data_IF_511161272691
#
_entry.id   IF_511161272691
#
_cell.length_a   1.000
_cell.length_b   1.000
_cell.length_c   1.000
_cell.angle_alpha   90.00
_cell.angle_beta   90.00
_cell.angle_gamma   90.00
#
_symmetry.space_group_name_H-M   'P 1'
#
loop_
_entity.id
_entity.type
_entity.pdbx_description
1 polymer ?
#
# COMPACT_ATOMS: atom_id res chain seq x y z
N UNK A 1 9.00 39.03 -30.87
CA UNK A 1 9.72 37.64 -30.76
C UNK A 1 10.39 38.10 -28.79
N UNK A 2 10.38 37.39 -28.36
CA UNK A 2 11.19 37.03 -26.99
C UNK A 2 9.87 36.53 -25.83
N UNK A 3 10.09 36.09 -25.07
CA UNK A 3 11.22 34.90 -25.19
C UNK A 3 10.33 33.55 -23.78
N UNK A 4 10.33 32.07 -23.75
CA UNK A 4 10.73 31.58 -23.10
C UNK A 4 9.85 31.67 -21.70
N UNK A 5 9.39 30.65 -21.28
CA UNK A 5 8.85 29.57 -20.19
C UNK A 5 9.04 28.00 -19.79
N UNK A 6 10.11 27.66 -20.33
CA UNK A 6 9.83 26.16 -20.31
C UNK A 6 9.36 26.06 -18.83
N UNK A 7 7.93 24.55 -18.91
CA UNK A 7 7.60 24.47 -17.70
C UNK A 7 8.71 23.48 -16.83
N UNK A 8 8.88 23.90 -15.70
CA UNK A 8 10.27 22.96 -14.90
C UNK A 8 9.28 21.90 -14.42
N UNK A 9 9.30 20.52 -14.59
CA UNK A 9 8.96 19.34 -14.42
C UNK A 9 9.39 19.33 -12.84
N UNK A 10 8.65 19.87 -11.85
CA UNK A 10 8.60 19.15 -10.35
C UNK A 10 7.80 17.81 -9.89
N UNK A 11 8.78 17.01 -10.34
CA UNK A 11 8.60 15.75 -10.14
C UNK A 11 9.66 15.37 -8.99
N UNK A 12 9.13 15.43 -7.40
CA UNK A 12 10.45 14.89 -6.31
C UNK A 12 10.62 13.69 -6.27
N UNK A 13 12.07 13.56 -7.21
CA UNK A 13 12.24 11.81 -7.04
C UNK A 13 12.63 11.57 -6.19
N UNK A 14 11.39 10.76 -5.51
CA UNK A 14 11.85 9.73 -4.54
C UNK A 14 13.01 8.71 -4.57
N UNK A 15 14.07 8.08 -4.11
CA UNK A 15 14.73 7.46 -4.88
C UNK A 15 14.01 6.39 -5.29
N UNK A 16 14.35 5.83 -6.76
CA UNK A 16 13.96 4.52 -6.84
C UNK A 16 14.17 3.45 -6.28
N UNK A 17 13.02 2.69 -6.29
CA UNK A 17 13.07 1.28 -5.31
C UNK A 17 14.34 0.31 -6.31
N UNK A 18 14.82 -0.32 -5.71
CA UNK A 18 16.12 -1.58 -5.98
C UNK A 18 15.23 -2.12 -7.30
N UNK A 19 15.38 -2.20 -8.68
CA UNK A 19 14.31 -3.12 -9.56
C UNK A 19 15.06 -4.31 -9.02
N UNK A 20 15.83 -4.85 -8.38
CA UNK A 20 15.75 -6.28 -8.07
C UNK A 20 14.42 -6.90 -6.85
N UNK A 21 14.94 -5.55 -6.11
CA UNK A 21 13.70 -5.58 -4.40
C UNK A 21 12.25 -5.65 -5.35
N UNK A 22 11.54 -4.84 -6.26
CA UNK A 22 10.70 -4.43 -6.88
C UNK A 22 9.98 -5.89 -7.81
N UNK A 23 11.21 -6.58 -8.79
CA UNK A 23 10.92 -7.83 -9.33
C UNK A 23 10.43 -9.05 -8.01
N UNK A 24 11.48 -9.10 -6.76
CA UNK A 24 11.11 -9.99 -5.97
C UNK A 24 9.76 -9.93 -5.54
N UNK A 25 9.11 -8.95 -5.16
CA UNK A 25 8.09 -8.38 -5.01
C UNK A 25 7.17 -8.56 -5.55
N UNK A 26 7.32 -8.21 -7.21
CA UNK A 26 6.19 -8.98 -7.75
C UNK A 26 5.97 -10.07 -8.11
N UNK A 27 7.45 -11.30 -7.92
CA UNK A 27 7.17 -12.49 -8.15
C UNK A 27 6.44 -13.41 -6.82
N UNK A 28 6.56 -12.83 -5.47
CA UNK A 28 5.90 -13.06 -4.37
C UNK A 28 3.92 -12.91 -4.43
N UNK A 29 3.92 -11.95 -4.81
CA UNK A 29 2.51 -10.66 -4.95
C UNK A 29 1.82 -12.09 -6.24
N UNK A 30 2.13 -12.10 -7.06
CA UNK A 30 1.67 -13.40 -8.46
C UNK A 30 1.66 -14.52 -7.60
N UNK A 31 2.32 -15.20 -7.09
CA UNK A 31 2.35 -16.76 -6.35
C UNK A 31 1.13 -16.65 -5.45
N UNK A 32 0.73 -15.23 -4.54
CA UNK A 32 -0.65 -14.95 -3.75
C UNK A 32 -1.88 -14.73 -4.72
N UNK A 33 -1.85 -14.52 -5.54
CA UNK A 33 -2.33 -13.47 -5.99
C UNK A 33 -3.63 -14.08 -6.39
N UNK A 34 -3.98 -15.89 -7.41
CA UNK A 34 -4.69 -16.53 -7.76
C UNK A 34 -5.53 -16.97 -6.70
N UNK A 35 -5.01 -17.00 -5.45
CA UNK A 35 -5.17 -17.69 -4.07
C UNK A 35 -6.30 -16.67 -3.01
N UNK A 36 -5.63 -15.44 -3.53
CA UNK A 36 -6.38 -14.22 -2.91
C UNK A 36 -7.71 -13.78 -3.68
N UNK A 37 -7.61 -13.83 -4.92
CA UNK A 37 -8.78 -13.48 -6.19
C UNK A 37 -9.85 -14.59 -5.73
N UNK A 38 -9.68 -15.54 -6.12
CA UNK A 38 -10.75 -16.98 -5.46
C UNK A 38 -11.39 -16.49 -3.82
N UNK A 39 -10.52 -16.38 -3.05
CA UNK A 39 -10.75 -16.33 -1.81
C UNK A 39 -11.48 -14.94 -1.75
N UNK A 40 -11.07 -13.73 -2.24
CA UNK A 40 -11.89 -12.70 -1.87
C UNK A 40 -13.59 -12.97 -3.25
N UNK A 41 -13.50 -13.30 -3.88
CA UNK A 41 -14.83 -13.93 -4.77
C UNK A 41 -15.91 -14.86 -4.00
N UNK A 42 -15.32 -15.88 -3.34
CA UNK A 42 -15.89 -16.66 -1.86
C UNK A 42 -16.65 -15.88 -1.03
N UNK A 43 -15.59 -15.06 -0.63
CA UNK A 43 -15.82 -14.49 0.74
C UNK A 43 -17.28 -13.06 0.21
N UNK A 44 -17.34 -12.66 -1.15
CA UNK A 44 -18.07 -11.60 -1.73
C UNK A 44 -18.81 -12.53 -1.91
N UNK A 45 -19.43 -13.57 -1.79
CA UNK A 45 -20.53 -14.69 -2.04
C UNK A 45 -21.01 -14.84 -0.55
N UNK A 46 -20.56 -14.62 0.28
CA UNK A 46 -20.71 -15.15 1.77
C UNK A 46 -20.99 -14.43 2.33
N UNK A 47 -22.17 -14.76 3.86
CA UNK A 47 -22.89 -13.65 4.86
C UNK A 47 -21.88 -12.62 4.95
N UNK A 48 -22.10 -11.20 5.19
CA UNK A 48 -21.04 -10.20 6.00
C UNK A 48 -20.72 -10.70 7.47
N UNK A 49 -21.76 -11.29 8.07
CA UNK A 49 -21.64 -11.24 9.28
C UNK A 49 -21.06 -12.24 9.69
N UNK A 50 -20.58 -13.26 9.38
CA UNK A 50 -19.63 -14.25 9.56
C UNK A 50 -18.41 -13.81 10.22
N UNK A 51 -17.74 -14.82 11.21
CA UNK A 51 -16.41 -14.12 11.59
C UNK A 51 -15.48 -14.55 10.40
N UNK A 52 -14.03 -13.17 10.41
CA UNK A 52 -13.22 -13.55 9.74
C UNK A 52 -12.19 -14.34 9.45
N UNK A 53 -12.40 -15.38 10.40
CA UNK A 53 -11.56 -16.40 10.38
C UNK A 53 -11.94 -17.82 9.97
N UNK A 54 -13.07 -17.48 9.73
CA UNK A 54 -14.23 -18.96 9.24
C UNK A 54 -14.23 -18.31 7.82
N UNK A 55 -13.99 -17.18 6.62
CA UNK A 55 -14.19 -17.08 5.57
C UNK A 55 -12.80 -17.51 5.14
N UNK A 56 -13.40 -17.18 3.71
CA UNK A 56 -12.18 -18.25 2.93
C UNK A 56 -10.59 -17.20 3.17
N UNK A 57 -10.83 -16.03 3.09
CA UNK A 57 -9.83 -14.81 3.67
C UNK A 57 -9.27 -15.33 4.70
N UNK A 58 -9.42 -15.80 5.78
CA UNK A 58 -9.53 -16.18 6.98
C UNK A 58 -8.83 -17.34 6.77
N UNK A 59 -8.78 -18.32 6.22
CA UNK A 59 -8.11 -19.39 5.92
C UNK A 59 -7.32 -19.45 5.28
N UNK A 60 -7.24 -18.41 4.08
CA UNK A 60 -5.63 -17.98 3.30
C UNK A 60 -5.55 -17.59 4.20
N UNK A 61 -5.42 -16.45 4.96
CA UNK A 61 -4.19 -15.85 5.62
C UNK A 61 -4.10 -16.74 6.98
N UNK A 62 -4.73 -17.70 7.55
CA UNK A 62 -3.98 -18.82 8.27
C UNK A 62 -2.92 -19.89 7.76
N UNK A 63 -3.18 -19.85 6.48
CA UNK A 63 -2.38 -20.87 5.68
C UNK A 63 -1.17 -20.01 5.45
N UNK A 64 -0.81 -19.47 5.60
CA UNK A 64 0.31 -18.51 4.93
C UNK A 64 1.35 -18.12 6.34
N UNK A 65 2.74 -17.99 5.67
CA UNK A 65 3.78 -17.73 6.81
C UNK A 65 3.73 -15.76 6.91
N UNK A 66 4.52 -15.23 7.52
CA UNK A 66 4.61 -14.32 7.39
C UNK A 66 4.63 -13.26 6.56
N UNK A 67 5.74 -13.76 5.64
CA UNK A 67 6.30 -13.43 4.08
C UNK A 67 5.14 -13.74 3.25
N UNK A 68 4.31 -14.42 3.54
CA UNK A 68 3.24 -14.78 2.49
C UNK A 68 1.79 -13.46 2.40
N UNK A 69 1.78 -13.39 4.19
CA UNK A 69 0.97 -12.53 4.78
C UNK A 69 0.87 -10.95 4.22
N UNK A 70 2.41 -10.59 4.20
CA UNK A 70 3.14 -9.32 4.08
C UNK A 70 2.88 -9.17 2.14
N UNK A 71 3.29 -10.26 1.86
CA UNK A 71 2.87 -10.37 -0.35
C UNK A 71 1.51 -10.37 -0.37
N UNK A 72 0.51 -10.89 0.61
CA UNK A 72 -1.30 -10.41 0.63
C UNK A 72 -1.39 -9.47 0.73
N UNK A 73 -1.26 -8.72 1.78
CA UNK A 73 -0.95 -7.14 2.31
C UNK A 73 -0.61 -6.22 0.99
N UNK A 74 0.28 -6.59 0.51
CA UNK A 74 0.64 -5.79 -0.69
C UNK A 74 -0.31 -5.16 -2.36
N UNK A 75 -0.67 -7.38 -2.15
CA UNK A 75 -1.02 -7.51 -3.54
C UNK A 75 -2.71 -6.93 -3.16
N UNK A 76 -3.28 -7.10 -2.15
CA UNK A 76 -4.64 -6.80 -1.60
C UNK A 76 -4.47 -4.88 -1.75
N UNK A 77 -3.95 -4.42 -1.27
CA UNK A 77 -3.22 -2.87 -1.21
C UNK A 77 -3.09 -2.21 -2.67
N UNK A 78 -2.35 -3.06 -3.57
CA UNK A 78 -2.13 -2.41 -4.96
C UNK A 78 -3.60 -2.57 -5.53
N UNK A 79 -4.29 -4.24 -5.80
CA UNK A 79 -5.71 -4.62 -6.18
C UNK A 79 -6.73 -3.10 -5.92
N UNK A 80 -6.94 -3.06 -4.42
CA UNK A 80 -7.52 -1.99 -3.96
C UNK A 80 -7.43 -0.34 -4.55
N UNK A 81 -5.81 -0.22 -4.71
CA UNK A 81 -5.60 0.93 -5.66
C UNK A 81 -6.43 1.56 -6.89
N UNK A 82 -5.88 0.32 -7.91
CA UNK A 82 -6.04 0.15 -9.20
C UNK A 82 -7.45 0.05 -9.26
N UNK A 83 -8.67 -0.85 -8.85
CA UNK A 83 -9.58 -1.38 -9.64
C UNK A 83 -10.56 -1.06 -7.90
N UNK A 84 -10.60 0.62 -7.68
CA UNK A 84 -11.38 1.08 -6.74
C UNK A 84 -13.15 1.18 -7.23
N UNK A 85 -13.38 -0.30 -7.25
CA UNK A 85 -14.98 0.21 -7.78
C UNK A 85 -16.12 -1.28 -7.07
N UNK A 86 -17.29 -0.72 -6.90
CA UNK A 86 -18.16 -0.81 -6.24
C UNK A 86 -18.28 -2.70 -5.99
N UNK A 87 -17.72 -3.32 -5.04
CA UNK A 87 -17.94 -4.21 -3.75
C UNK A 87 -16.21 -4.81 -3.46
N UNK A 88 -15.26 -3.44 -2.82
CA UNK A 88 -14.37 -4.09 -2.13
C UNK A 88 -14.27 -4.40 -0.75
N UNK A 89 -15.53 -4.50 -0.05
CA UNK A 89 -15.61 -4.90 1.26
C UNK A 89 -15.27 -5.94 1.96
N UNK A 90 -15.13 -7.28 1.07
CA UNK A 90 -14.45 -8.07 1.40
C UNK A 90 -12.74 -7.81 1.49
N UNK A 91 -12.39 -7.03 0.57
CA UNK A 91 -10.82 -6.91 0.15
C UNK A 91 -10.46 -5.89 1.36
N UNK A 92 -11.14 -4.99 1.69
CA UNK A 92 -11.15 -3.98 2.83
C UNK A 92 -11.08 -4.63 4.03
N UNK A 93 -11.81 -5.42 4.23
CA UNK A 93 -12.02 -6.50 5.76
C UNK A 93 -10.38 -6.91 5.82
N UNK A 94 -10.48 -8.26 4.79
CA UNK A 94 -8.84 -8.67 4.54
C UNK A 94 -7.75 -7.52 4.31
N UNK A 95 -7.56 -6.26 4.26
CA UNK A 95 -6.45 -5.36 4.22
C UNK A 95 -6.55 -4.82 5.96
N UNK A 96 -7.76 -4.39 6.50
CA UNK A 96 -8.01 -4.53 7.97
C UNK A 96 -7.41 -5.37 9.02
N UNK A 97 -7.44 -6.64 8.87
CA UNK A 97 -7.04 -7.65 9.29
C UNK A 97 -5.61 -7.86 9.29
N UNK A 98 -5.70 -7.83 7.90
CA UNK A 98 -3.95 -8.36 8.13
C UNK A 98 -3.04 -6.25 8.64
N UNK A 99 -3.78 -5.26 8.38
CA UNK A 99 -2.68 -4.04 8.99
C UNK A 99 -2.94 -4.33 10.43
N UNK A 100 -4.11 -4.96 11.33
CA UNK A 100 -3.94 -5.33 12.68
C UNK A 100 -2.94 -5.87 13.48
N UNK A 101 -2.21 -7.22 12.53
CA UNK A 101 -0.96 -7.83 13.29
C UNK A 101 0.27 -7.43 12.98
N UNK A 102 0.74 -7.36 14.75
CA UNK A 102 1.93 -6.84 14.76
C UNK A 102 2.76 -7.98 13.93
N UNK A 103 4.31 -7.40 13.75
CA UNK A 103 5.64 -8.28 13.45
C UNK A 103 4.98 -9.17 12.38
N UNK A 104 4.37 -8.55 11.68
CA UNK A 104 4.86 -8.75 9.57
C UNK A 104 6.30 -9.23 8.92
N UNK A 105 7.16 -8.30 9.81
CA UNK A 105 8.30 -7.71 9.28
C UNK A 105 8.53 -6.80 8.09
N UNK A 106 7.83 -5.67 8.09
CA UNK A 106 7.78 -4.87 6.94
C UNK A 106 9.21 -4.34 6.65
N UNK A 107 9.44 -4.06 5.52
CA UNK A 107 10.99 -3.48 4.84
C UNK A 107 10.41 -1.86 4.79
N UNK A 108 11.27 -1.04 4.83
CA UNK A 108 10.88 0.42 4.18
C UNK A 108 10.39 0.61 2.77
N UNK A 109 11.24 -0.87 1.59
CA UNK A 109 11.09 -0.27 0.31
C UNK A 109 9.54 -0.87 0.32
N UNK A 110 8.94 -1.94 0.73
CA UNK A 110 7.55 -2.44 0.68
C UNK A 110 6.72 -1.36 1.49
N UNK A 111 7.05 -0.35 2.58
CA UNK A 111 6.33 0.38 3.27
C UNK A 111 6.35 1.31 1.96
N UNK A 112 7.32 2.13 1.40
CA UNK A 112 7.45 3.40 0.58
C UNK A 112 6.84 2.76 -0.63
N UNK A 113 6.88 1.40 -1.06
CA UNK A 113 5.80 1.17 -2.04
C UNK A 113 4.42 1.29 -2.10
N UNK A 114 3.59 0.84 -1.23
CA UNK A 114 2.58 1.18 -0.58
C UNK A 114 2.24 2.58 -0.32
N UNK A 115 2.83 3.40 0.14
CA UNK A 115 2.57 5.02 0.35
C UNK A 115 2.99 5.56 -1.18
N UNK A 116 3.54 4.88 -1.81
CA UNK A 116 3.63 5.51 -3.53
C UNK A 116 2.28 5.50 -4.09
N UNK A 117 1.47 4.05 -3.98
CA UNK A 117 0.58 3.42 -4.81
C UNK A 117 -0.64 4.32 -4.19
N UNK A 118 -0.46 4.44 -2.10
CA UNK A 118 -2.00 5.26 -2.10
C UNK A 118 -1.38 6.97 -2.57
N UNK A 119 -0.78 7.53 -2.63
CA UNK A 119 -0.27 8.72 -3.28
C UNK A 119 -1.44 8.75 -4.70
N UNK A 120 -1.05 8.12 -5.23
CA UNK A 120 -2.06 8.23 -6.61
C UNK A 120 -3.10 7.49 -6.87
N UNK A 121 -3.58 6.87 -5.99
CA UNK A 121 -4.81 6.55 -5.84
C UNK A 121 -6.35 7.27 -5.67
N UNK A 122 -7.17 7.41 -6.06
CA UNK A 122 -8.25 7.83 -6.33
C UNK A 122 -8.52 8.64 -4.22
N UNK A 123 -9.15 10.45 -4.46
CA UNK A 123 -8.96 10.51 -3.12
C UNK A 123 -10.53 10.03 -1.92
N UNK A 124 -11.36 9.33 -2.79
CA UNK A 124 -12.33 8.36 -2.13
C UNK A 124 -12.10 7.40 -1.90
N UNK A 125 -10.54 6.77 -2.01
CA UNK A 125 -10.35 5.63 -1.59
C UNK A 125 -9.59 6.12 0.39
N UNK A 126 -10.72 5.61 1.11
CA UNK A 126 -10.58 6.13 2.11
C UNK A 126 -9.86 5.27 3.13
N UNK A 127 -9.64 3.85 3.05
CA UNK A 127 -8.29 3.00 3.74
C UNK A 127 -7.30 3.02 2.75
N UNK A 128 -7.00 4.03 1.86
CA UNK A 128 -5.84 3.85 1.22
C UNK A 128 -4.77 4.08 2.34
N UNK A 129 -4.59 4.32 3.40
CA UNK A 129 -3.45 4.55 3.92
C UNK A 129 -3.59 3.58 5.62
N UNK A 130 -4.69 2.57 4.98
CA UNK A 130 -4.76 1.28 6.50
C UNK A 130 -3.35 0.76 6.64
N UNK A 131 -2.90 0.27 5.87
CA UNK A 131 -2.22 -1.08 5.60
C UNK A 131 -0.32 -0.34 5.71
N UNK A 132 -0.39 0.99 5.09
CA UNK A 132 1.13 1.00 4.88
C UNK A 132 1.62 2.18 5.98
N UNK A 133 0.21 3.05 6.90
CA UNK A 133 0.22 3.18 8.27
C UNK A 133 0.65 2.53 9.24
N UNK A 134 -0.25 1.14 9.38
CA UNK A 134 0.27 0.47 10.62
C UNK A 134 1.46 -0.25 10.01
N UNK A 135 1.93 -0.78 9.20
CA UNK A 135 3.23 -1.49 8.29
C UNK A 135 4.33 -0.46 9.04
N UNK A 136 4.35 1.12 8.93
CA UNK A 136 5.48 2.35 9.15
C UNK A 136 5.68 1.90 10.70
N UNK A 137 4.38 2.10 11.52
CA UNK A 137 4.53 2.04 12.71
C UNK A 137 5.57 0.40 13.01
N UNK A 138 5.43 -0.28 12.31
CA UNK A 138 6.62 -1.37 12.73
C UNK A 138 8.10 -1.13 12.76
N UNK A 139 8.60 -0.14 11.65
CA UNK A 139 9.36 0.32 11.27
C UNK A 139 10.27 1.01 12.41
N UNK A 140 12.05 0.85 12.37
CA UNK A 140 12.85 1.77 13.49
C UNK A 140 12.41 2.89 13.32
N UNK A 141 12.26 4.04 14.03
CA UNK A 141 12.63 5.59 13.66
C UNK A 141 13.46 5.98 13.08
N UNK A 142 13.27 6.70 11.48
CA UNK A 142 14.33 7.16 10.41
C UNK A 142 14.59 5.99 9.96
N UNK A 143 13.96 4.79 9.97
CA UNK A 143 13.94 3.48 8.57
C UNK A 143 13.34 4.24 7.23
N UNK A 144 11.87 4.98 7.12
CA UNK A 144 11.49 5.33 6.46
C UNK A 144 12.34 7.06 6.05
N UNK A 145 12.95 7.19 5.53
CA UNK A 145 13.63 8.26 4.47
C UNK A 145 12.43 9.28 4.25
N UNK A 146 11.33 9.70 5.32
CA UNK A 146 10.29 10.67 4.90
C UNK A 146 11.41 11.97 4.49
N UNK A 147 12.23 12.03 3.50
CA UNK A 147 12.37 13.50 3.22
C UNK A 147 11.63 13.75 2.20
N UNK A 148 10.51 13.98 2.98
CA UNK A 148 9.51 15.25 2.34
C UNK A 148 8.49 15.53 2.76
N UNK A 149 8.19 15.56 4.45
CA UNK A 149 7.22 15.98 5.27
C UNK A 149 7.38 17.30 5.84
N UNK A 150 7.68 18.59 5.44
CA UNK A 150 7.71 19.72 5.90
C UNK A 150 7.67 20.43 4.54
N UNK A 151 7.09 21.54 4.01
CA UNK A 151 6.98 22.16 3.24
C UNK A 151 7.60 23.45 3.97
N UNK A 152 8.91 23.75 3.52
CA UNK A 152 10.01 24.80 3.64
C UNK A 152 9.11 25.84 3.51
N UNK A 153 8.37 26.48 4.00
CA UNK A 153 7.41 28.29 4.05
C UNK A 153 9.05 28.64 3.54
N UNK A 154 8.91 29.45 1.89
CA UNK A 154 9.73 30.41 1.48
C UNK A 154 9.66 31.49 2.83
N UNK A 155 10.64 32.25 3.51
CA UNK A 155 10.84 33.27 4.26
C UNK A 155 10.52 34.01 2.83
N UNK A 156 9.65 35.27 2.92
CA UNK A 156 9.63 36.34 2.07
C UNK A 156 10.90 36.93 1.98
N UNK A 157 11.92 37.32 1.24
CA UNK A 157 12.93 38.50 1.28
C UNK A 157 12.06 39.54 1.05
N UNK A 158 12.33 40.39 2.28
CA UNK A 158 12.03 42.37 2.35
C UNK A 158 13.09 42.53 1.43
N UNK A 159 12.73 43.09 0.29
CA UNK A 159 13.94 43.53 -0.62
C UNK A 159 13.74 45.31 0.28
N UNK A 160 15.18 45.52 0.18
CA UNK A 160 14.79 47.27 0.36
C UNK A 160 15.93 48.05 -0.61
#
# INVERSE_FOLDING_TARGET
>A
MVSVAGRAASGHEHPPLDPTAVQRFYRRMRAVAPAAVGAIERDRADDPGRAFGDTACGRLVGSLDRDGVRALGMWVHHWCMRFYDDDTRAALRLLREIAARPALGWTADEVHWMLGESRHAAPAADARFTLPLAAAAELAPGALRIDLLVPRQATPRHDR
#
